data_IF_727625204917
#
_entry.id   IF_727625204917
#
_cell.length_a   1.000
_cell.length_b   1.000
_cell.length_c   1.000
_cell.angle_alpha   90.00
_cell.angle_beta   90.00
_cell.angle_gamma   90.00
#
_symmetry.space_group_name_H-M   'P 1'
#
loop_
_entity.id
_entity.type
_entity.pdbx_description
1 polymer ?
#
# COMPACT_ATOMS: atom_id res chain seq x y z
N UNK A 1 -31.70 -7.10 -18.76
CA UNK A 1 -32.77 -6.87 -19.05
C UNK A 1 -32.49 -8.80 -18.38
N UNK A 2 -32.46 -9.51 -17.43
CA UNK A 2 -31.98 -10.44 -17.34
C UNK A 2 -32.11 -10.85 -15.42
N UNK A 3 -33.03 -11.17 -14.97
CA UNK A 3 -33.12 -11.69 -13.42
C UNK A 3 -33.18 -12.64 -13.50
N UNK A 4 -32.38 -13.05 -12.73
CA UNK A 4 -32.25 -14.70 -12.12
C UNK A 4 -32.53 -14.79 -10.64
N UNK A 5 -33.82 -14.82 -10.38
CA UNK A 5 -34.06 -15.48 -8.97
C UNK A 5 -33.52 -16.44 -8.48
N UNK A 6 -32.64 -16.82 -7.24
CA UNK A 6 -32.96 -18.60 -6.98
C UNK A 6 -32.78 -18.63 -5.33
N UNK A 7 -34.34 -19.42 -4.96
CA UNK A 7 -35.16 -19.63 -4.06
C UNK A 7 -34.06 -20.46 -2.58
N UNK A 8 -34.27 -19.78 -1.60
CA UNK A 8 -34.46 -20.66 -0.31
C UNK A 8 -34.81 -21.65 -0.24
N UNK A 9 -34.14 -22.57 0.71
CA UNK A 9 -34.31 -23.96 1.35
C UNK A 9 -33.85 -24.20 2.71
N UNK A 10 -34.58 -23.88 3.48
CA UNK A 10 -34.87 -23.84 5.07
C UNK A 10 -34.63 -25.52 5.39
N UNK A 11 -33.85 -26.08 5.55
CA UNK A 11 -33.91 -27.58 6.68
C UNK A 11 -33.48 -27.03 8.18
N UNK A 12 -34.91 -27.38 8.72
CA UNK A 12 -34.77 -27.49 10.44
C UNK A 12 -34.13 -28.63 10.43
N UNK A 13 -34.06 -28.97 11.75
CA UNK A 13 -34.03 -30.21 12.22
C UNK A 13 -33.49 -29.98 14.16
N UNK A 14 -33.83 -29.94 15.15
CA UNK A 14 -34.07 -30.82 16.20
C UNK A 14 -33.53 -30.97 16.79
N UNK A 15 -33.87 -30.62 18.10
CA UNK A 15 -33.03 -30.98 19.54
C UNK A 15 -32.91 -32.07 20.11
N UNK A 16 -32.15 -32.67 21.00
CA UNK A 16 -32.42 -33.54 22.15
C UNK A 16 -31.14 -33.36 23.12
N UNK A 17 -31.80 -33.09 24.40
CA UNK A 17 -31.47 -32.87 25.40
C UNK A 17 -31.28 -33.98 26.12
N UNK A 18 -30.17 -34.21 27.10
CA UNK A 18 -29.75 -35.29 27.91
C UNK A 18 -29.52 -34.67 29.41
N UNK A 19 -30.41 -34.96 30.45
CA UNK A 19 -29.67 -34.62 31.81
C UNK A 19 -29.37 -35.69 32.36
N UNK A 20 -27.94 -35.48 33.01
CA UNK A 20 -27.57 -36.61 34.31
C UNK A 20 -27.23 -35.45 35.15
N UNK A 21 -27.87 -35.72 36.25
CA UNK A 21 -27.51 -35.61 38.09
C UNK A 21 -26.03 -35.83 38.41
N UNK A 22 -25.86 -35.12 39.63
CA UNK A 22 -25.33 -35.59 40.73
C UNK A 22 -24.40 -35.83 41.26
N UNK A 23 -23.43 -34.87 42.46
CA UNK A 23 -21.99 -35.63 43.35
C UNK A 23 -21.94 -34.29 43.99
N UNK A 24 -22.43 -33.99 44.76
CA UNK A 24 -22.19 -33.30 46.24
C UNK A 24 -21.18 -33.72 47.36
N UNK A 25 -19.68 -33.47 47.45
CA UNK A 25 -19.11 -33.25 48.41
C UNK A 25 -17.94 -32.45 49.49
N UNK A 26 -18.50 -32.07 50.43
CA UNK A 26 -17.60 -30.98 50.99
C UNK A 26 -16.33 -31.70 50.98
N UNK A 27 -15.91 -30.18 51.43
CA UNK A 27 -14.17 -30.53 51.86
C UNK A 27 -12.79 -29.53 51.97
N UNK A 28 -12.75 -28.88 53.15
CA UNK A 28 -12.34 -27.66 53.86
C UNK A 28 -11.28 -27.35 53.48
N UNK A 29 -10.95 -25.96 52.78
CA UNK A 29 -9.29 -25.34 52.87
C UNK A 29 -8.51 -25.47 53.82
N UNK A 30 -7.10 -25.49 53.58
CA UNK A 30 -6.77 -24.55 53.96
C UNK A 30 -6.06 -23.58 52.75
N UNK A 31 -5.60 -22.09 52.95
CA UNK A 31 -4.85 -21.00 52.54
C UNK A 31 -3.32 -21.73 51.88
N UNK A 32 -2.65 -21.58 50.63
CA UNK A 32 -1.50 -21.42 50.32
C UNK A 32 -1.29 -20.16 49.28
N UNK A 33 -0.93 -19.05 49.57
CA UNK A 33 -0.52 -17.74 48.41
C UNK A 33 0.92 -18.27 47.79
N UNK A 34 0.43 -18.38 46.59
CA UNK A 34 1.61 -18.76 45.60
C UNK A 34 1.38 -17.28 44.31
N UNK A 35 1.50 -16.31 44.63
CA UNK A 35 2.03 -15.28 43.28
C UNK A 35 2.41 -16.15 42.28
N UNK A 36 1.70 -16.47 41.45
CA UNK A 36 2.30 -16.80 40.18
C UNK A 36 1.85 -15.45 39.14
N UNK A 37 2.87 -14.93 38.66
CA UNK A 37 3.47 -14.18 37.84
C UNK A 37 2.82 -14.20 36.19
N UNK A 38 1.58 -13.30 36.10
CA UNK A 38 1.06 -13.75 35.14
C UNK A 38 1.57 -13.65 33.39
N UNK A 39 2.09 -14.29 33.17
CA UNK A 39 2.57 -13.97 31.86
C UNK A 39 1.41 -13.71 30.84
N UNK A 40 1.03 -12.49 30.45
CA UNK A 40 0.12 -11.98 29.89
C UNK A 40 0.70 -13.01 28.12
N UNK A 41 0.59 -14.17 27.77
CA UNK A 41 0.40 -14.16 26.32
C UNK A 41 -0.61 -13.59 26.16
N UNK A 42 -0.61 -12.91 25.25
CA UNK A 42 -1.36 -12.08 24.12
C UNK A 42 -2.05 -13.36 23.27
N UNK A 43 -3.01 -14.08 23.72
CA UNK A 43 -3.73 -14.38 22.68
C UNK A 43 -3.81 -14.06 21.60
N UNK A 44 -3.72 -14.70 20.43
CA UNK A 44 -3.59 -14.46 18.80
C UNK A 44 -4.28 -13.75 18.38
N UNK A 45 -4.63 -13.02 17.98
CA UNK A 45 -5.86 -11.83 17.62
C UNK A 45 -6.24 -12.56 16.60
N UNK A 46 -7.96 -13.08 16.78
CA UNK A 46 -8.92 -13.59 15.97
C UNK A 46 -9.27 -12.96 15.04
N UNK A 47 -8.73 -12.10 14.34
CA UNK A 47 -9.17 -10.74 13.74
C UNK A 47 -9.25 -11.29 12.47
N UNK A 48 -9.84 -10.19 11.33
CA UNK A 48 -10.01 -10.51 9.94
C UNK A 48 -8.60 -10.28 9.23
N UNK A 49 -8.07 -10.92 8.57
CA UNK A 49 -6.69 -11.08 8.06
C UNK A 49 -7.37 -9.37 6.54
N UNK A 50 -6.81 -8.52 6.53
CA UNK A 50 -6.40 -7.88 5.46
C UNK A 50 -5.07 -8.03 4.41
N UNK A 51 -5.58 -8.31 3.27
CA UNK A 51 -4.49 -8.19 2.15
C UNK A 51 -4.34 -7.00 2.08
N UNK A 52 -3.36 -6.96 1.93
CA UNK A 52 -2.90 -4.91 1.44
C UNK A 52 -1.84 -5.30 0.33
N UNK A 53 -2.59 -4.77 -0.93
CA UNK A 53 -1.18 -4.68 -2.12
C UNK A 53 -0.83 -3.18 -2.00
N UNK A 54 0.73 -3.55 -2.49
CA UNK A 54 1.34 -2.30 -2.58
C UNK A 54 2.33 -2.63 -3.75
N UNK A 55 2.90 -1.61 -4.36
CA UNK A 55 4.18 -1.68 -5.80
C UNK A 55 5.40 -1.14 -4.48
N UNK A 56 5.86 -2.56 -4.39
CA UNK A 56 7.28 -2.63 -3.54
C UNK A 56 8.63 -1.95 -4.38
N UNK A 57 8.19 -0.78 -5.12
CA UNK A 57 9.57 -0.03 -5.98
C UNK A 57 9.37 1.11 -5.69
N UNK A 58 9.34 1.32 -4.44
CA UNK A 58 8.79 3.16 -4.36
C UNK A 58 9.13 3.37 -2.76
N UNK A 59 10.45 3.03 -2.73
CA UNK A 59 11.37 3.65 -1.29
C UNK A 59 11.50 5.09 -0.76
N UNK A 60 11.08 5.85 -0.31
CA UNK A 60 10.98 4.88 1.46
C UNK A 60 9.74 4.34 1.89
N UNK A 61 8.90 4.42 0.97
CA UNK A 61 7.79 3.99 1.40
C UNK A 61 7.34 2.77 1.25
N UNK A 62 7.68 1.70 -0.02
CA UNK A 62 7.68 0.14 -0.27
C UNK A 62 8.43 0.01 -0.81
N UNK A 63 9.73 -0.94 -0.47
CA UNK A 63 10.53 -1.55 -1.39
C UNK A 63 10.90 -3.07 -0.86
N UNK A 64 11.49 -3.90 -1.82
CA UNK A 64 11.86 -5.33 -1.78
C UNK A 64 13.31 -5.18 -1.49
N UNK A 65 13.60 -5.87 0.01
CA UNK A 65 15.03 -6.23 0.67
C UNK A 65 15.10 -7.37 0.11
N UNK A 66 16.55 -7.56 0.56
CA UNK A 66 17.68 -8.91 -0.29
C UNK A 66 16.96 -10.03 -0.47
N UNK A 67 15.88 -10.45 0.48
CA UNK A 67 15.33 -11.31 0.56
C UNK A 67 13.58 -11.16 0.27
N UNK A 68 13.60 -10.51 -0.53
CA UNK A 68 12.38 -10.21 -1.38
C UNK A 68 11.19 -9.99 -0.63
N UNK A 69 11.39 -9.37 0.78
CA UNK A 69 10.27 -9.09 1.83
C UNK A 69 10.06 -7.62 1.72
N UNK A 70 8.82 -7.05 1.51
CA UNK A 70 8.45 -5.95 1.48
C UNK A 70 8.64 -5.28 2.71
N UNK A 71 9.26 -3.99 2.99
CA UNK A 71 9.54 -3.32 3.59
C UNK A 71 9.66 -1.87 3.46
N UNK A 72 9.61 -0.61 4.46
CA UNK A 72 9.42 0.59 4.26
C UNK A 72 8.44 1.14 5.14
N UNK A 73 8.06 2.82 4.99
CA UNK A 73 7.09 3.18 5.98
C UNK A 73 5.46 3.08 6.13
N UNK A 74 5.19 2.78 4.44
CA UNK A 74 4.08 2.48 4.29
C UNK A 74 3.33 0.53 5.36
N UNK A 75 4.30 0.08 5.22
CA UNK A 75 4.60 -1.38 6.31
C UNK A 75 4.33 -1.23 7.23
N UNK A 76 5.41 -0.46 8.15
CA UNK A 76 5.72 0.05 9.41
C UNK A 76 4.30 0.85 9.93
N UNK A 77 3.53 1.73 9.20
CA UNK A 77 2.21 2.02 9.57
C UNK A 77 1.53 1.17 9.72
N UNK A 78 1.07 0.61 8.44
CA UNK A 78 0.02 -0.65 8.50
C UNK A 78 0.28 -1.72 9.52
N UNK A 79 1.57 -2.24 9.57
CA UNK A 79 1.68 -2.93 11.10
C UNK A 79 0.78 -2.35 12.08
N UNK A 80 1.72 -1.03 12.21
CA UNK A 80 1.09 -0.36 13.25
C UNK A 80 -0.13 -0.08 13.76
N UNK A 81 -0.94 0.01 12.38
CA UNK A 81 -2.59 0.00 12.54
C UNK A 81 -3.12 -0.91 12.86
N UNK A 82 -3.04 -2.41 12.14
CA UNK A 82 -2.83 -3.59 12.44
C UNK A 82 -3.00 -4.07 14.15
N UNK A 83 -1.53 -3.53 14.69
CA UNK A 83 -1.58 -3.64 16.23
C UNK A 83 -2.74 -3.13 16.82
N UNK A 84 -2.65 -1.78 16.78
CA UNK A 84 -4.19 -0.88 17.15
C UNK A 84 -5.63 -1.17 17.41
N UNK A 85 -5.90 -1.89 15.88
CA UNK A 85 -6.90 -1.94 15.91
C UNK A 85 -7.43 -3.51 15.98
N UNK A 86 -6.27 -4.59 16.22
CA UNK A 86 -6.03 -6.03 16.91
C UNK A 86 -6.66 -7.06 15.51
N UNK A 87 -5.92 -6.36 13.69
CA UNK A 87 -6.45 -7.06 12.89
C UNK A 87 -5.17 -7.77 12.60
N UNK A 88 -5.03 -8.59 11.54
CA UNK A 88 -3.81 -9.11 11.18
C UNK A 88 -3.55 -8.59 9.47
N UNK A 89 -2.82 -8.51 8.90
CA UNK A 89 -2.43 -8.19 7.55
C UNK A 89 -1.55 -8.90 6.86
N UNK A 90 -1.80 -9.57 5.80
CA UNK A 90 -0.99 -9.71 4.52
C UNK A 90 -0.78 -8.82 3.06
N UNK A 91 0.83 -8.72 3.15
CA UNK A 91 1.34 -7.54 2.18
C UNK A 91 1.56 -8.46 0.83
N UNK A 92 1.04 -7.89 -0.19
CA UNK A 92 0.91 -8.48 -1.63
C UNK A 92 1.64 -7.38 -2.64
N UNK A 93 3.17 -7.83 -2.82
CA UNK A 93 3.44 -6.87 -4.21
C UNK A 93 2.80 -6.87 -5.38
N UNK A 94 2.29 -6.24 -6.04
CA UNK A 94 1.59 -5.85 -7.51
C UNK A 94 2.47 -4.95 -8.40
N UNK A 95 2.26 -5.50 -9.46
CA UNK A 95 2.48 -3.74 -10.24
C UNK A 95 1.33 -3.24 -10.51
N UNK A 96 2.18 -1.84 -10.52
CA UNK A 96 1.00 -0.71 -10.24
C UNK A 96 -0.17 -0.65 -10.62
N UNK A 97 0.06 -0.95 -12.08
CA UNK A 97 -1.24 -0.69 -13.10
C UNK A 97 -2.67 -1.98 -12.53
N UNK A 98 -2.04 -3.09 -11.65
CA UNK A 98 -2.74 -3.98 -11.12
C UNK A 98 -3.38 -4.03 -10.22
N UNK A 99 -2.94 -2.70 -9.49
CA UNK A 99 -3.51 -2.21 -7.82
C UNK A 99 -4.95 -1.73 -7.72
N UNK A 100 -5.36 -1.02 -8.85
CA UNK A 100 -6.58 -0.87 -8.56
C UNK A 100 -7.68 -1.82 -8.91
N UNK A 101 -7.04 -2.67 -10.35
CA UNK A 101 -8.61 -3.50 -10.74
C UNK A 101 -8.28 -4.80 -9.84
N UNK A 102 -7.34 -4.52 -9.15
CA UNK A 102 -7.34 -5.49 -7.68
C UNK A 102 -8.45 -5.32 -6.55
N UNK A 103 -8.02 -4.30 -6.35
CA UNK A 103 -9.18 -3.64 -5.32
C UNK A 103 -10.63 -3.69 -5.59
N UNK A 104 -10.64 -3.36 -6.88
CA UNK A 104 -12.04 -3.43 -7.60
C UNK A 104 -12.55 -4.91 -7.36
N UNK A 105 -12.47 -5.52 -7.54
CA UNK A 105 -12.46 -6.91 -7.86
C UNK A 105 -12.51 -7.89 -6.83
N UNK A 106 -11.87 -7.20 -5.39
CA UNK A 106 -11.56 -7.93 -4.18
C UNK A 106 -10.64 -8.79 -3.95
N UNK A 107 -9.98 -9.29 -5.09
CA UNK A 107 -8.83 -9.45 -4.37
C UNK A 107 -7.89 -9.55 -3.54
N UNK A 108 -7.84 -8.34 -3.26
CA UNK A 108 -7.45 -7.26 -1.96
C UNK A 108 -8.62 -6.79 -1.32
N UNK A 109 -8.04 -6.20 -0.05
CA UNK A 109 -8.95 -5.87 0.64
C UNK A 109 -8.58 -4.16 0.88
N UNK A 110 -7.12 -3.56 0.77
CA UNK A 110 -6.67 -2.22 0.86
C UNK A 110 -5.39 -2.14 -0.14
N UNK A 111 -5.26 -1.07 -0.73
CA UNK A 111 -3.90 -0.59 -1.27
C UNK A 111 -3.70 0.34 -0.73
N UNK A 112 -2.05 -0.12 -0.45
CA UNK A 112 -1.23 1.03 0.37
C UNK A 112 0.20 0.92 -0.12
N UNK A 113 0.34 1.95 -0.92
CA UNK A 113 1.14 2.54 -2.03
C UNK A 113 1.50 3.44 -2.31
N UNK A 114 2.24 4.78 -1.41
CA UNK A 114 2.11 5.80 -1.24
C UNK A 114 1.20 6.38 -2.39
N UNK A 115 -0.44 6.01 -2.29
CA UNK A 115 -0.93 6.47 -3.10
C UNK A 115 -1.75 7.99 -2.83
N UNK A 116 -1.73 8.88 -3.81
CA UNK A 116 -1.91 10.55 -4.00
C UNK A 116 -3.51 10.11 -3.94
N UNK A 117 -4.19 11.17 -3.27
CA UNK A 117 -5.75 11.25 -3.24
C UNK A 117 -5.60 12.05 -4.45
N UNK A 118 -6.59 11.83 -5.41
CA UNK A 118 -6.89 12.85 -6.23
C UNK A 118 -8.23 12.86 -6.62
N UNK A 119 -9.04 13.76 -7.25
CA UNK A 119 -10.06 13.69 -7.38
C UNK A 119 -11.12 13.05 -8.73
N UNK A 120 -10.34 12.02 -9.46
CA UNK A 120 -10.24 11.34 -10.43
C UNK A 120 -10.49 9.85 -9.63
N UNK A 121 -9.35 9.86 -8.86
CA UNK A 121 -9.24 8.54 -8.38
C UNK A 121 -10.42 8.14 -7.09
N UNK A 122 -11.05 9.34 -6.35
CA UNK A 122 -11.93 9.50 -5.43
C UNK A 122 -13.72 9.26 -6.46
N UNK A 123 -13.43 8.95 -7.67
CA UNK A 123 -14.74 8.53 -8.52
C UNK A 123 -14.71 7.06 -8.49
N UNK A 124 -13.71 6.76 -8.05
CA UNK A 124 -13.62 5.27 -8.09
C UNK A 124 -13.35 3.88 -7.05
N UNK A 125 -13.00 5.04 -6.19
CA UNK A 125 -12.21 3.73 -4.89
C UNK A 125 -12.30 5.31 -3.66
N UNK A 126 -12.74 4.36 -2.16
CA UNK A 126 -12.76 5.36 -1.48
C UNK A 126 -11.01 5.11 -0.58
N UNK A 127 -10.90 7.01 0.39
CA UNK A 127 -9.33 6.72 0.80
C UNK A 127 -9.69 6.81 2.26
N UNK A 128 -8.56 6.62 3.00
CA UNK A 128 -8.67 7.17 4.61
C UNK A 128 -8.24 8.81 4.34
N UNK A 129 -7.86 9.30 5.65
CA UNK A 129 -7.37 9.92 5.87
C UNK A 129 -5.84 10.09 5.58
N UNK A 130 -5.11 11.34 4.75
CA UNK A 130 -3.73 11.54 4.30
C UNK A 130 -3.11 11.07 5.65
N UNK A 131 -1.85 10.70 5.22
CA UNK A 131 -0.45 9.90 6.23
C UNK A 131 0.12 10.98 5.69
N UNK A 132 0.54 11.26 4.77
CA UNK A 132 1.54 11.90 4.58
C UNK A 132 1.05 12.98 3.65
N UNK A 133 2.33 14.05 3.43
CA UNK A 133 2.25 15.27 2.14
C UNK A 133 3.37 15.61 1.59
N UNK A 134 3.62 15.16 0.25
CA UNK A 134 4.61 15.22 -0.84
C UNK A 134 4.08 16.25 -1.57
N UNK A 135 5.30 16.61 -2.70
CA UNK A 135 5.40 17.30 -3.81
C UNK A 135 6.01 16.73 -5.33
N UNK A 136 5.41 17.32 -5.96
CA UNK A 136 6.18 16.59 -7.28
C UNK A 136 7.23 17.59 -7.41
N UNK A 137 8.34 16.38 -7.83
CA UNK A 137 9.88 17.67 -8.08
C UNK A 137 10.56 16.88 -9.39
N UNK A 138 11.41 17.65 -9.96
CA UNK A 138 12.14 16.90 -10.85
C UNK A 138 13.81 16.54 -10.43
N UNK A 139 14.03 15.16 -10.81
CA UNK A 139 14.95 14.36 -10.78
C UNK A 139 15.94 15.00 -12.11
N UNK A 140 16.61 15.41 -12.17
CA UNK A 140 17.71 16.46 -13.23
C UNK A 140 18.79 15.76 -13.67
N UNK A 141 19.01 14.62 -14.89
CA UNK A 141 19.76 14.01 -15.58
C UNK A 141 21.22 14.82 -15.41
N UNK A 142 22.78 13.66 -14.69
CA UNK A 142 23.83 14.53 -15.03
C UNK A 142 23.99 15.63 -16.29
N UNK A 143 25.38 16.56 -15.73
CA UNK A 143 25.05 17.72 -16.79
C UNK A 143 24.02 18.42 -17.17
N UNK A 144 23.32 18.25 -16.87
CA UNK A 144 21.94 18.67 -17.29
C UNK A 144 21.55 20.18 -16.11
N UNK A 145 20.96 21.13 -16.16
CA UNK A 145 20.75 22.41 -15.49
C UNK A 145 19.08 23.22 -15.65
N UNK A 146 18.01 22.77 -14.45
CA UNK A 146 17.04 23.53 -14.92
C UNK A 146 16.92 24.44 -12.81
N UNK A 147 16.59 25.72 -13.38
CA UNK A 147 16.27 26.15 -11.82
C UNK A 147 14.94 26.78 -11.87
N UNK A 148 14.34 26.92 -12.41
CA UNK A 148 12.82 27.10 -12.90
C UNK A 148 11.51 26.28 -13.99
N UNK A 149 10.85 26.81 -13.96
CA UNK A 149 9.51 25.81 -14.85
C UNK A 149 9.98 26.11 -16.29
N UNK A 150 10.35 27.34 -16.59
CA UNK A 150 10.50 27.59 -18.02
C UNK A 150 11.88 26.55 -18.48
N UNK A 151 12.74 26.12 -17.48
CA UNK A 151 13.94 25.52 -18.01
C UNK A 151 13.40 24.02 -17.91
N UNK A 152 12.33 23.52 -17.19
CA UNK A 152 11.61 22.43 -17.11
C UNK A 152 11.01 21.99 -19.01
N UNK A 153 10.32 23.40 -19.31
CA UNK A 153 9.41 22.89 -20.80
C UNK A 153 10.59 23.27 -21.60
N UNK A 154 11.71 23.56 -21.58
CA UNK A 154 12.72 23.40 -22.41
C UNK A 154 13.68 22.14 -22.60
N UNK A 155 13.15 21.10 -21.93
CA UNK A 155 13.11 19.56 -22.09
C UNK A 155 12.71 19.13 -22.39
N UNK A 156 14.09 18.54 -23.47
CA UNK A 156 13.36 17.38 -24.98
C UNK A 156 12.93 16.52 -24.43
N UNK A 157 13.01 15.77 -23.15
CA UNK A 157 12.60 14.30 -22.65
C UNK A 157 12.98 14.53 -21.55
N UNK A 158 11.58 13.78 -20.57
CA UNK A 158 10.94 13.79 -19.30
C UNK A 158 10.29 12.65 -19.41
N UNK A 159 10.79 11.81 -18.40
CA UNK A 159 10.39 10.65 -17.95
C UNK A 159 9.73 10.72 -16.79
N UNK A 160 8.67 10.09 -17.20
CA UNK A 160 7.71 9.55 -15.71
C UNK A 160 7.03 8.25 -15.77
N UNK A 161 6.93 7.61 -14.96
CA UNK A 161 5.84 6.50 -14.09
C UNK A 161 4.47 6.75 -14.81
N UNK A 162 3.91 5.48 -15.76
CA UNK A 162 2.31 5.95 -16.41
C UNK A 162 2.02 5.43 -14.97
N UNK A 163 0.50 6.66 -14.79
CA UNK A 163 -0.49 6.55 -14.16
C UNK A 163 -0.04 7.20 -12.78
N UNK A 164 1.46 7.53 -12.40
CA UNK A 164 1.35 7.97 -10.68
C UNK A 164 1.29 9.50 -11.48
N UNK A 165 1.60 10.30 -9.92
CA UNK A 165 1.27 11.92 -10.15
C UNK A 165 2.17 12.34 -10.60
N UNK A 166 3.82 12.19 -10.80
CA UNK A 166 4.48 12.46 -11.80
C UNK A 166 4.22 12.84 -13.16
N UNK A 167 3.59 11.68 -13.48
CA UNK A 167 2.75 11.49 -15.44
C UNK A 167 1.74 12.51 -15.29
N UNK A 168 0.78 12.60 -14.29
CA UNK A 168 -0.03 14.06 -14.13
C UNK A 168 0.64 15.36 -14.15
N UNK A 169 1.52 15.67 -13.34
CA UNK A 169 2.55 16.68 -13.58
C UNK A 169 2.85 17.31 -14.93
N UNK A 170 3.71 16.08 -15.80
CA UNK A 170 4.49 15.78 -16.84
C UNK A 170 3.06 16.30 -18.08
N UNK A 171 1.61 15.70 -18.16
CA UNK A 171 1.09 16.03 -18.27
C UNK A 171 0.63 17.55 -18.49
N UNK A 172 0.63 17.88 -17.07
CA UNK A 172 0.25 19.59 -17.20
C UNK A 172 1.25 20.47 -17.77
N UNK A 173 2.16 19.78 -17.69
CA UNK A 173 3.49 20.78 -18.41
C UNK A 173 3.66 21.03 -19.62
N UNK A 174 3.68 19.72 -20.00
CA UNK A 174 3.17 19.53 -21.67
C UNK A 174 2.52 19.12 -22.82
N UNK A 175 1.55 18.86 -22.16
CA UNK A 175 0.37 18.32 -23.13
C UNK A 175 0.57 16.74 -22.84
N UNK A 176 -0.90 16.17 -22.91
CA UNK A 176 -1.11 14.91 -22.23
C UNK A 176 -0.61 13.66 -23.33
N UNK A 177 -1.09 14.21 -24.35
CA UNK A 177 0.10 13.45 -25.63
C UNK A 177 1.55 13.81 -26.10
N UNK A 178 1.76 14.43 -25.52
CA UNK A 178 3.42 15.09 -26.37
C UNK A 178 4.62 14.33 -25.95
N UNK A 179 5.16 14.24 -27.38
CA UNK A 179 6.18 13.00 -27.44
C UNK A 179 7.36 13.42 -26.01
N UNK A 180 7.34 14.69 -25.34
CA UNK A 180 8.60 14.64 -24.91
C UNK A 180 8.13 13.93 -23.53
N UNK A 181 6.98 13.59 -23.32
CA UNK A 181 7.22 12.96 -21.99
C UNK A 181 7.30 11.26 -22.66
N UNK A 182 8.31 10.67 -21.80
CA UNK A 182 8.80 9.25 -22.11
C UNK A 182 8.17 8.65 -20.89
N UNK A 183 7.64 7.78 -21.27
CA UNK A 183 6.44 7.19 -19.84
C UNK A 183 7.45 5.40 -19.76
N UNK A 184 7.53 5.62 -18.46
CA UNK A 184 7.98 4.06 -17.49
C UNK A 184 6.80 3.45 -17.25
N UNK A 185 7.44 2.60 -17.16
CA UNK A 185 6.78 0.92 -16.26
C UNK A 185 6.25 1.03 -14.91
N UNK A 186 7.84 1.36 -14.39
CA UNK A 186 8.31 1.19 -13.54
C UNK A 186 9.38 2.95 -12.77
N UNK A 187 9.29 3.19 -11.48
CA UNK A 187 10.28 4.34 -10.93
C UNK A 187 11.53 3.72 -11.61
N UNK A 188 12.27 2.01 -11.04
CA UNK A 188 13.44 2.12 -11.17
C UNK A 188 14.02 2.28 -12.54
N UNK A 189 13.08 1.76 -13.48
CA UNK A 189 13.49 1.77 -15.07
C UNK A 189 13.58 3.38 -15.06
N UNK A 190 12.70 4.37 -14.93
CA UNK A 190 12.81 5.94 -14.98
C UNK A 190 13.91 6.64 -14.67
N UNK A 191 14.10 6.21 -13.03
CA UNK A 191 15.43 6.49 -12.42
C UNK A 191 16.91 5.89 -13.16
N UNK A 192 17.01 4.65 -14.03
CA UNK A 192 18.14 4.64 -14.40
C UNK A 192 18.36 5.79 -15.90
N UNK A 193 17.08 5.53 -16.43
CA UNK A 193 17.11 6.55 -17.71
C UNK A 193 17.16 7.50 -17.73
N UNK A 194 17.04 8.53 -16.19
CA UNK A 194 17.64 9.92 -15.97
C UNK A 194 19.16 9.79 -15.32
N UNK A 195 19.42 8.68 -14.78
CA UNK A 195 21.04 8.35 -14.47
C UNK A 195 22.00 8.70 -15.74
N UNK A 196 21.58 7.55 -16.68
CA UNK A 196 22.13 7.08 -17.62
C UNK A 196 21.79 8.62 -18.91
N UNK A 197 21.47 9.48 -18.37
CA UNK A 197 20.90 11.00 -19.29
C UNK A 197 20.05 10.12 -21.27
N UNK A 198 19.32 9.17 -20.80
CA UNK A 198 18.52 8.68 -21.85
C UNK A 198 17.36 9.51 -21.93
N UNK A 199 17.21 10.20 -20.53
CA UNK A 199 15.65 11.13 -20.29
C UNK A 199 16.61 12.36 -19.98
N UNK A 200 16.31 13.80 -20.01
CA UNK A 200 17.03 14.94 -19.69
C UNK A 200 16.40 14.73 -17.94
N UNK A 201 15.27 14.27 -17.54
CA UNK A 201 15.25 14.67 -16.06
C UNK A 201 13.84 13.61 -15.53
N UNK A 202 13.36 13.16 -14.91
CA UNK A 202 12.01 12.36 -14.04
C UNK A 202 11.50 13.17 -13.24
N UNK A 203 9.90 13.48 -13.45
CA UNK A 203 8.75 13.68 -12.54
C UNK A 203 8.48 12.29 -11.69
N UNK A 204 8.65 12.70 -10.11
CA UNK A 204 8.11 11.91 -9.02
C UNK A 204 8.34 12.36 -8.01
N UNK A 205 7.83 11.78 -6.92
CA UNK A 205 7.45 12.33 -5.82
C UNK A 205 8.79 12.34 -4.94
N UNK A 206 8.43 13.99 -4.00
CA UNK A 206 9.81 14.40 -3.06
C UNK A 206 10.74 13.73 -2.68
N UNK A 207 9.86 13.15 -1.48
CA UNK A 207 10.64 11.69 -0.32
C UNK A 207 11.15 10.79 -1.37
N UNK A 208 10.39 10.63 -2.70
CA UNK A 208 11.12 8.98 -3.32
C UNK A 208 12.39 9.58 -3.89
N UNK A 209 12.64 10.86 -4.67
CA UNK A 209 13.99 11.50 -5.33
C UNK A 209 14.46 11.93 -4.22
N UNK A 210 14.30 12.42 -2.90
CA UNK A 210 15.22 12.49 -2.10
C UNK A 210 16.00 11.47 -1.43
N UNK A 211 15.51 10.14 -1.26
CA UNK A 211 15.69 8.75 -0.90
C UNK A 211 16.24 8.35 -2.21
N UNK A 212 16.11 8.65 -3.45
CA UNK A 212 17.24 8.09 -4.54
C UNK A 212 18.61 8.52 -4.12
N UNK A 213 18.83 10.01 -4.39
CA UNK A 213 19.60 11.04 -4.04
C UNK A 213 21.02 10.64 -3.43
N UNK A 214 20.09 10.40 -2.19
CA UNK A 214 20.74 10.53 -1.43
C UNK A 214 21.59 8.94 -1.18
N UNK A 215 20.75 8.00 -1.77
CA UNK A 215 21.52 6.44 -1.75
C UNK A 215 22.30 6.37 -2.88
N UNK A 216 22.21 7.71 -3.92
CA UNK A 216 23.48 7.21 -5.06
C UNK A 216 24.05 8.33 -5.10
N UNK A 217 24.71 8.65 -3.78
CA UNK A 217 25.47 9.95 -4.01
C UNK A 217 27.08 9.58 -4.15
#
# INVERSE_FOLDING_TARGET
MFVNKWLSTIVSCAALALTACGGQSSGTAPAANAEVGGSSASAPASGKVLRVAMNAEFAPFESLDAQQKIEGFDVDLMNAMAKAGGFQVEFQHKPWDSLFPALAQGDVDVVMSAVTITDDRKETMDFSEPYYQINQVVLVAPGKKVANINDVRALSKVGAVTGHTGDFAAQKIFGATSETIARFKTLPLMLKEVENGGVDAGISDSAVVANYVKNNE
#
